data_IF_526575214336
#
_entry.id   IF_526575214336
#
_cell.length_a   1.000
_cell.length_b   1.000
_cell.length_c   1.000
_cell.angle_alpha   90.00
_cell.angle_beta   90.00
_cell.angle_gamma   90.00
#
_symmetry.space_group_name_H-M   'P 1'
#
loop_
_entity.id
_entity.type
_entity.pdbx_description
1 polymer ?
#
# COMPACT_ATOMS: atom_id res chain seq x y z
N UNK A 1 0.70 -8.87 14.94
CA UNK A 1 0.86 -9.22 16.05
C UNK A 1 1.07 -8.29 17.20
N UNK A 2 0.16 -8.23 18.37
CA UNK A 2 0.21 -6.98 18.85
C UNK A 2 0.67 -7.38 19.76
N UNK A 3 1.88 -6.19 20.43
CA UNK A 3 2.94 -6.60 21.65
C UNK A 3 2.41 -7.45 23.00
N UNK A 4 2.89 -8.03 23.37
CA UNK A 4 2.90 -8.55 24.61
C UNK A 4 3.18 -7.63 25.60
N UNK A 5 3.98 -6.74 25.91
CA UNK A 5 4.49 -6.22 26.43
C UNK A 5 3.62 -5.24 27.48
N UNK A 6 2.05 -4.77 27.73
CA UNK A 6 1.63 -4.59 28.69
C UNK A 6 0.68 -4.97 29.59
N UNK A 7 1.76 -6.15 30.21
CA UNK A 7 1.20 -7.18 31.21
C UNK A 7 1.60 -6.18 32.48
N UNK A 8 0.50 -6.02 33.04
CA UNK A 8 0.85 -5.39 34.56
C UNK A 8 0.48 -3.87 34.80
N UNK A 9 -0.56 -3.43 34.11
CA UNK A 9 -1.56 -2.17 34.94
C UNK A 9 -2.82 -2.47 34.82
N UNK A 10 -3.73 -3.10 35.58
CA UNK A 10 -5.43 -3.30 35.61
C UNK A 10 -5.78 -1.83 35.69
N UNK A 11 -5.57 -0.95 34.96
CA UNK A 11 -6.13 0.55 34.84
C UNK A 11 -5.75 1.16 33.66
N UNK A 12 -5.30 0.93 32.76
CA UNK A 12 -4.79 0.78 31.24
C UNK A 12 -6.24 0.98 30.70
N UNK A 13 -6.52 2.29 30.08
CA UNK A 13 -7.79 2.66 29.49
C UNK A 13 -7.22 1.99 27.80
N UNK A 14 -7.87 1.46 26.83
CA UNK A 14 -7.41 0.96 25.39
C UNK A 14 -8.11 1.35 24.99
N UNK A 15 -7.51 2.19 23.86
CA UNK A 15 -8.14 2.71 23.01
C UNK A 15 -7.64 2.31 21.43
N UNK A 16 -8.42 1.91 20.68
CA UNK A 16 -7.93 1.50 19.35
C UNK A 16 -8.67 2.48 18.31
N UNK A 17 -7.68 2.73 17.05
CA UNK A 17 -8.10 3.46 16.49
C UNK A 17 -8.06 2.82 14.60
N UNK A 18 -9.01 2.62 13.99
CA UNK A 18 -8.79 1.74 12.93
C UNK A 18 -9.31 1.91 11.61
N UNK A 19 -8.94 1.62 10.48
CA UNK A 19 -9.28 2.35 8.95
C UNK A 19 -10.12 1.15 8.39
N UNK A 20 -9.59 -0.61 8.86
CA UNK A 20 -9.32 -1.42 7.84
C UNK A 20 -11.57 -1.87 7.97
N UNK A 21 -11.58 -2.60 7.25
CA UNK A 21 -13.21 -3.49 6.77
C UNK A 21 -12.87 -3.94 8.22
N UNK A 22 -14.15 -3.94 8.88
CA UNK A 22 -14.40 -4.88 10.09
C UNK A 22 -14.95 -6.13 9.74
N UNK A 23 -13.88 -7.16 10.21
CA UNK A 23 -14.71 -8.56 10.14
C UNK A 23 -15.59 -9.19 10.62
N UNK A 24 -16.69 -10.10 9.42
CA UNK A 24 -17.99 -10.50 10.43
C UNK A 24 -17.93 -11.52 10.44
N UNK A 25 -18.67 -12.45 11.52
CA UNK A 25 -18.43 -13.94 11.81
C UNK A 25 -20.30 -13.73 11.99
N UNK A 26 -20.78 -14.99 11.82
CA UNK A 26 -22.09 -15.48 12.14
C UNK A 26 -22.89 -14.01 11.98
N UNK A 27 -22.79 -12.93 11.37
CA UNK A 27 -23.43 -12.15 10.96
C UNK A 27 -23.62 -10.84 11.93
N UNK A 28 -22.13 -11.19 12.98
CA UNK A 28 -21.74 -10.15 14.16
C UNK A 28 -20.68 -9.49 13.59
N UNK A 29 -20.02 -8.54 14.08
CA UNK A 29 -18.97 -7.68 13.84
C UNK A 29 -17.92 -8.35 14.90
N UNK A 30 -16.35 -8.98 14.03
CA UNK A 30 -15.63 -9.03 15.18
C UNK A 30 -14.78 -7.91 15.41
N UNK A 31 -15.01 -7.10 16.56
CA UNK A 31 -14.04 -6.16 17.36
C UNK A 31 -13.38 -6.99 18.11
N UNK A 32 -12.01 -5.68 18.12
CA UNK A 32 -10.69 -6.35 18.94
C UNK A 32 -11.59 -5.72 20.46
N UNK A 33 -11.07 -6.49 21.45
CA UNK A 33 -11.07 -6.01 23.10
C UNK A 33 -10.22 -4.64 23.34
N UNK A 34 -11.27 -3.69 23.11
CA UNK A 34 -10.65 -1.72 23.50
C UNK A 34 -11.65 -1.47 24.46
N UNK A 35 -11.42 -0.48 25.35
CA UNK A 35 -12.52 0.00 25.87
C UNK A 35 -13.24 1.11 24.89
N UNK A 36 -12.34 1.45 23.97
CA UNK A 36 -13.02 2.47 23.33
C UNK A 36 -12.39 1.94 21.51
N UNK A 37 -12.72 2.32 20.65
CA UNK A 37 -12.87 1.86 19.25
C UNK A 37 -13.57 2.80 18.37
N UNK A 38 -12.55 3.39 17.55
CA UNK A 38 -12.68 4.48 16.76
C UNK A 38 -12.57 3.92 14.79
N UNK A 39 -13.58 3.56 14.24
CA UNK A 39 -13.17 3.13 12.98
C UNK A 39 -14.82 3.88 12.35
N UNK A 40 -14.41 4.10 11.40
CA UNK A 40 -15.64 5.07 11.08
C UNK A 40 -16.39 3.88 10.00
N UNK A 41 -15.76 2.46 9.62
CA UNK A 41 -16.19 1.73 8.91
C UNK A 41 -17.39 0.51 10.07
N UNK A 42 -17.13 0.99 11.75
CA UNK A 42 -18.21 0.02 11.69
C UNK A 42 -19.96 0.67 11.17
N UNK A 43 -20.52 -0.37 11.75
CA UNK A 43 -22.22 -0.36 11.76
C UNK A 43 -22.67 0.42 12.73
N UNK A 44 -22.35 0.80 13.62
CA UNK A 44 -22.87 1.91 14.67
C UNK A 44 -22.32 2.85 14.27
N UNK A 45 -21.09 3.45 13.53
CA UNK A 45 -20.82 4.67 13.46
C UNK A 45 -21.18 5.19 12.03
N UNK A 46 -21.89 6.57 12.87
CA UNK A 46 -22.13 7.82 11.48
C UNK A 46 -21.16 9.09 11.07
N UNK A 47 -20.14 8.58 10.91
CA UNK A 47 -19.22 9.64 10.57
C UNK A 47 -19.19 9.42 8.77
N UNK A 48 -19.42 11.02 7.77
CA UNK A 48 -20.66 10.96 6.88
C UNK A 48 -19.33 10.59 5.92
N UNK A 49 -18.40 10.04 5.94
CA UNK A 49 -16.56 9.88 4.95
C UNK A 49 -15.62 8.74 6.12
N UNK A 50 -16.33 7.38 5.92
CA UNK A 50 -15.78 6.14 6.36
C UNK A 50 -14.38 6.11 5.59
N UNK A 51 -13.98 6.46 4.65
CA UNK A 51 -12.82 6.14 3.69
C UNK A 51 -11.40 6.67 3.99
N UNK A 52 -11.49 7.37 5.41
CA UNK A 52 -10.10 7.75 5.57
C UNK A 52 -8.89 6.34 5.53
N UNK A 53 -7.60 6.96 5.81
CA UNK A 53 -6.86 5.91 5.99
C UNK A 53 -6.36 6.61 7.38
N UNK A 54 -5.75 5.60 8.12
CA UNK A 54 -5.39 5.21 9.31
C UNK A 54 -4.67 6.42 10.09
N UNK A 55 -3.77 7.08 9.33
CA UNK A 55 -3.22 8.09 9.62
C UNK A 55 -4.21 9.30 9.61
N UNK A 56 -4.90 9.50 8.90
CA UNK A 56 -5.78 10.36 8.56
C UNK A 56 -7.06 10.64 9.80
N UNK A 57 -7.26 8.97 10.59
CA UNK A 57 -7.97 9.10 11.60
C UNK A 57 -7.25 9.57 12.54
N UNK A 58 -6.55 9.08 13.02
CA UNK A 58 -5.36 9.84 13.64
C UNK A 58 -4.88 11.28 14.01
N UNK A 59 -4.85 11.63 12.71
CA UNK A 59 -4.89 13.20 12.92
C UNK A 59 -5.87 13.84 12.91
N UNK A 60 -7.23 13.09 13.01
CA UNK A 60 -8.43 14.40 12.95
C UNK A 60 -8.51 14.15 14.97
N UNK A 61 -8.72 12.75 15.52
CA UNK A 61 -8.18 12.34 16.67
C UNK A 61 -7.30 13.93 17.71
N UNK A 62 -6.12 13.61 17.02
CA UNK A 62 -5.25 14.54 17.39
C UNK A 62 -5.41 16.25 17.58
N UNK A 63 -6.41 16.55 15.88
CA UNK A 63 -7.11 17.69 16.08
C UNK A 63 -7.96 17.79 16.76
N UNK A 64 -8.64 17.25 17.39
CA UNK A 64 -9.90 17.60 18.48
C UNK A 64 -9.32 17.70 19.79
N UNK A 65 -8.19 16.37 20.11
CA UNK A 65 -7.12 16.80 20.97
C UNK A 65 -6.72 18.25 21.52
N UNK A 66 -5.90 19.08 20.39
CA UNK A 66 -5.65 20.00 20.29
C UNK A 66 -6.22 21.49 20.50
N UNK A 67 -7.42 20.56 19.47
CA UNK A 67 -8.72 22.05 19.83
C UNK A 67 -9.05 22.11 21.54
N UNK A 68 -9.80 20.81 21.88
CA UNK A 68 -10.09 20.92 23.41
C UNK A 68 -8.80 21.43 24.71
N UNK A 69 -7.81 21.17 24.28
CA UNK A 69 -6.75 21.90 25.36
C UNK A 69 -6.40 23.28 24.36
N UNK A 70 -7.13 24.01 23.73
CA UNK A 70 -7.07 25.23 23.20
C UNK A 70 -5.64 25.45 22.32
N UNK A 71 -5.11 24.43 22.26
CA UNK A 71 -3.75 24.46 21.67
C UNK A 71 -3.92 24.57 19.66
N UNK A 72 -2.67 25.23 18.85
CA UNK A 72 -2.87 25.49 17.97
C UNK A 72 -1.68 25.31 17.03
N UNK A 73 -1.38 24.59 16.03
CA UNK A 73 -0.33 24.09 14.85
C UNK A 73 -0.36 22.66 14.41
N UNK A 74 -1.68 21.54 15.06
CA UNK A 74 -1.98 20.69 14.22
C UNK A 74 -1.75 20.30 13.18
N UNK A 75 -2.37 21.25 12.48
CA UNK A 75 -2.08 20.81 10.83
C UNK A 75 -0.75 21.08 10.58
N UNK A 76 -0.45 22.31 10.71
CA UNK A 76 1.38 22.52 10.54
C UNK A 76 2.10 21.37 10.55
N UNK A 77 1.55 20.40 11.85
CA UNK A 77 2.68 20.03 12.35
C UNK A 77 2.59 18.43 11.69
N UNK A 78 1.17 17.58 11.62
CA UNK A 78 0.71 16.54 11.56
C UNK A 78 -0.47 16.35 10.35
N UNK A 79 -0.66 17.44 9.34
CA UNK A 79 -1.49 17.18 8.39
C UNK A 79 -0.23 16.75 7.08
N UNK A 80 0.70 17.09 6.92
CA UNK A 80 1.94 16.60 5.96
C UNK A 80 1.74 15.04 5.90
N UNK A 81 1.84 14.23 7.13
CA UNK A 81 2.01 13.32 7.38
C UNK A 81 0.64 11.73 7.31
N UNK A 82 -0.82 12.71 7.56
CA UNK A 82 -1.73 12.49 7.01
C UNK A 82 -2.64 12.35 5.54
N UNK A 83 -1.45 13.36 4.87
CA UNK A 83 -1.44 13.69 3.23
C UNK A 83 -0.86 12.54 2.56
N UNK A 84 0.22 12.11 3.04
CA UNK A 84 1.60 11.45 2.79
C UNK A 84 0.43 9.76 2.88
N UNK A 85 0.34 9.27 4.08
CA UNK A 85 -0.75 8.13 4.40
C UNK A 85 -1.70 7.68 3.55
N UNK A 86 -2.51 9.41 2.77
CA UNK A 86 -3.41 8.88 2.22
C UNK A 86 -3.04 8.62 0.74
N UNK A 87 -2.24 9.09 0.32
CA UNK A 87 -1.92 8.87 -0.79
C UNK A 87 -1.22 7.32 -0.71
N UNK A 88 -0.47 7.57 0.06
CA UNK A 88 0.53 5.87 0.18
C UNK A 88 -0.13 4.64 0.29
N UNK A 89 -1.84 4.98 1.10
CA UNK A 89 -2.75 3.90 1.18
C UNK A 89 -3.58 4.04 0.31
N UNK A 90 -3.43 4.44 -0.25
CA UNK A 90 -4.43 4.36 -2.05
C UNK A 90 -5.57 4.84 -1.87
N UNK A 91 -6.09 4.96 -0.91
CA UNK A 91 -7.68 5.55 -0.31
C UNK A 91 -8.33 6.58 -1.55
N UNK A 92 -9.30 6.23 -1.84
CA UNK A 92 -10.53 7.08 -2.96
C UNK A 92 -9.89 8.76 -2.04
N UNK A 93 -9.50 9.90 -3.42
CA UNK A 93 -8.77 11.29 -3.20
C UNK A 93 -9.80 12.18 -3.88
N UNK A 94 -11.59 11.73 -3.11
CA UNK A 94 -12.39 12.85 -2.90
C UNK A 94 -12.87 12.78 -1.37
N UNK A 95 -13.53 13.99 -1.63
CA UNK A 95 -14.10 14.48 0.00
C UNK A 95 -13.19 15.12 0.88
N UNK A 96 -13.00 14.35 2.13
CA UNK A 96 -12.34 15.19 2.75
C UNK A 96 -10.34 14.87 2.65
N UNK A 97 -10.43 13.18 2.15
CA UNK A 97 -9.21 12.62 1.98
C UNK A 97 -8.58 13.75 0.89
N UNK A 98 -9.53 14.40 -0.56
CA UNK A 98 -8.75 15.67 -1.20
C UNK A 98 -8.52 16.93 -0.36
N UNK A 99 -9.29 17.02 0.72
CA UNK A 99 -8.74 17.94 1.05
C UNK A 99 -7.74 18.10 2.38
N UNK A 100 -7.37 16.76 2.76
CA UNK A 100 -6.17 16.36 3.23
C UNK A 100 -4.86 16.55 2.64
N UNK A 101 -4.96 15.97 1.53
CA UNK A 101 -3.92 16.06 0.75
C UNK A 101 -3.86 17.50 0.15
N UNK A 102 -4.38 17.65 -0.73
CA UNK A 102 -4.55 19.68 -0.85
C UNK A 102 -3.62 20.33 0.06
N UNK A 103 -4.28 20.50 1.35
CA UNK A 103 -3.62 21.09 2.17
C UNK A 103 -2.22 20.75 2.82
N UNK A 104 -2.25 19.40 3.10
CA UNK A 104 -0.83 18.40 3.81
C UNK A 104 0.10 19.28 2.54
N UNK A 105 0.11 18.68 1.18
CA UNK A 105 0.97 19.02 0.51
C UNK A 105 1.60 20.76 0.21
N UNK A 106 0.56 21.47 0.48
CA UNK A 106 0.50 23.07 0.59
C UNK A 106 1.68 23.22 1.66
N UNK A 107 1.35 22.12 2.98
CA UNK A 107 2.45 22.78 3.72
C UNK A 107 3.13 21.84 4.24
N UNK A 108 3.82 20.82 3.20
CA UNK A 108 4.24 19.93 3.50
C UNK A 108 6.12 20.74 3.52
N UNK A 109 6.57 21.47 2.66
CA UNK A 109 7.92 22.69 3.08
C UNK A 109 7.98 23.27 4.45
N UNK A 110 6.47 23.65 4.68
CA UNK A 110 6.44 24.49 5.80
C UNK A 110 6.56 23.41 7.72
N UNK A 111 6.73 22.18 7.32
CA UNK A 111 6.42 21.27 8.74
C UNK A 111 7.59 21.76 9.59
N UNK A 112 7.37 21.48 11.16
CA UNK A 112 8.05 21.56 11.66
C UNK A 112 9.35 20.23 12.24
N UNK A 113 8.82 19.03 11.22
CA UNK A 113 9.53 17.98 11.47
C UNK A 113 10.63 17.88 10.49
N UNK A 114 12.13 17.98 11.87
CA UNK A 114 13.14 17.19 10.93
C UNK A 114 13.69 16.68 10.08
N UNK A 115 13.11 15.55 10.51
CA UNK A 115 12.83 14.13 9.71
C UNK A 115 12.50 14.28 7.80
N UNK A 116 11.16 14.72 8.17
CA UNK A 116 10.73 15.18 7.23
C UNK A 116 11.20 15.60 5.68
N UNK A 117 12.06 16.77 6.54
CA UNK A 117 12.65 17.71 5.62
C UNK A 117 14.15 17.15 5.46
N UNK A 118 14.67 16.44 6.39
CA UNK A 118 15.62 15.60 5.79
C UNK A 118 15.42 14.71 4.59
N UNK A 119 14.30 14.38 4.91
CA UNK A 119 14.15 13.07 3.75
C UNK A 119 14.15 13.66 2.28
N UNK A 120 13.10 14.66 2.43
CA UNK A 120 12.60 16.19 1.19
C UNK A 120 14.15 16.18 0.30
N UNK A 121 14.62 17.03 1.55
CA UNK A 121 16.05 17.26 0.88
C UNK A 121 17.19 15.82 0.07
N UNK A 122 17.24 14.73 0.76
CA UNK A 122 17.74 14.07 -0.27
C UNK A 122 16.88 13.27 -1.46
N UNK A 123 16.00 13.61 -1.39
CA UNK A 123 15.29 13.10 -2.59
C UNK A 123 15.31 14.19 -3.86
N UNK A 124 15.98 15.19 -3.26
CA UNK A 124 16.51 16.53 -4.62
C UNK A 124 15.03 17.24 -4.99
N UNK A 125 13.92 17.06 -4.82
CA UNK A 125 12.61 17.93 -5.50
C UNK A 125 13.28 18.93 -6.31
N UNK A 126 13.35 18.89 -7.70
CA UNK A 126 13.43 19.78 -8.67
C UNK A 126 12.20 21.17 -8.50
N UNK A 127 11.34 20.58 -8.21
CA UNK A 127 9.79 21.10 -8.88
C UNK A 127 9.06 21.03 -7.21
N UNK A 128 7.71 21.55 -7.15
CA UNK A 128 6.66 21.72 -6.05
C UNK A 128 6.58 19.90 -6.29
N UNK A 129 6.27 19.92 -5.03
CA UNK A 129 5.96 18.22 -4.60
C UNK A 129 4.17 18.06 -5.05
N UNK A 130 4.26 17.32 -5.52
CA UNK A 130 2.90 16.61 -5.81
C UNK A 130 2.73 15.36 -5.26
N UNK A 131 1.14 14.78 -5.04
CA UNK A 131 0.73 13.70 -4.53
C UNK A 131 1.10 12.14 -5.18
N UNK A 132 1.91 12.48 -6.75
CA UNK A 132 2.30 11.49 -7.59
C UNK A 132 3.55 11.39 -6.39
N UNK A 133 4.53 12.04 -6.39
CA UNK A 133 5.80 12.42 -5.37
C UNK A 133 5.60 11.91 -3.87
N UNK A 134 4.21 11.59 -3.36
CA UNK A 134 4.19 11.32 -2.23
C UNK A 134 4.20 9.41 -2.57
N UNK A 135 3.32 9.17 -3.47
CA UNK A 135 3.43 8.16 -3.20
C UNK A 135 4.33 7.36 -4.44
N UNK A 136 4.69 7.55 -4.97
CA UNK A 136 6.12 7.03 -6.00
C UNK A 136 7.68 7.02 -5.43
N UNK A 137 7.79 8.17 -4.70
CA UNK A 137 9.17 8.92 -4.07
C UNK A 137 9.43 8.95 -2.68
N UNK A 138 8.80 9.29 -1.81
CA UNK A 138 8.54 9.88 -1.10
C UNK A 138 7.94 8.54 0.14
N UNK A 139 7.16 7.53 -0.19
CA UNK A 139 6.19 6.30 0.65
C UNK A 139 6.94 5.92 0.73
N UNK A 140 7.41 4.80 -1.01
CA UNK A 140 8.46 3.82 -1.03
C UNK A 140 9.60 3.75 -0.20
N UNK A 141 10.50 4.86 0.20
CA UNK A 141 11.59 5.25 0.76
C UNK A 141 10.65 4.88 2.55
N UNK A 142 10.20 5.55 2.97
CA UNK A 142 9.19 5.23 3.94
C UNK A 142 9.01 4.07 4.31
N UNK A 143 8.66 3.05 3.23
CA UNK A 143 7.89 1.44 3.71
C UNK A 143 9.29 1.03 2.94
N UNK A 144 10.30 1.18 2.61
CA UNK A 144 11.80 0.76 2.79
C UNK A 144 11.73 -0.30 3.83
N UNK A 145 12.45 0.29 4.67
CA UNK A 145 13.20 -0.27 5.74
C UNK A 145 12.33 -1.23 6.51
N UNK A 146 11.11 -1.21 6.16
CA UNK A 146 10.40 -2.39 7.06
C UNK A 146 9.53 -3.63 6.03
N UNK A 147 10.74 -3.26 4.64
CA UNK A 147 10.41 -4.73 3.97
C UNK A 147 11.88 -5.25 3.88
N UNK A 148 12.60 -5.09 4.06
CA UNK A 148 14.07 -5.39 3.89
C UNK A 148 14.62 -5.76 5.51
N UNK A 149 14.02 -4.87 6.05
CA UNK A 149 14.85 -4.41 7.91
C UNK A 149 13.84 -4.23 8.94
N UNK A 150 14.02 -3.32 9.46
CA UNK A 150 12.74 -2.98 10.48
C UNK A 150 12.10 -1.26 10.31
N UNK A 151 10.75 -1.52 9.93
CA UNK A 151 10.04 -0.14 10.06
C UNK A 151 10.51 0.85 10.96
N UNK A 152 11.10 0.74 12.25
CA UNK A 152 11.40 2.22 13.15
C UNK A 152 12.22 2.45 12.83
N UNK A 153 13.02 2.26 11.85
CA UNK A 153 14.01 3.11 11.11
C UNK A 153 13.41 4.69 10.79
N UNK A 154 12.19 4.14 10.00
CA UNK A 154 11.57 5.54 9.61
C UNK A 154 10.73 6.13 10.65
N UNK A 155 10.38 5.22 11.36
CA UNK A 155 9.72 6.12 12.70
C UNK A 155 10.92 7.22 13.54
N UNK A 156 12.08 6.00 13.48
CA UNK A 156 12.80 7.16 14.29
C UNK A 156 13.31 8.08 13.70
N UNK A 157 13.42 8.56 12.13
CA UNK A 157 13.64 9.56 11.53
C UNK A 157 12.91 10.30 11.57
N UNK A 158 11.54 10.50 11.67
CA UNK A 158 10.00 11.47 11.90
C UNK A 158 10.08 11.87 13.69
N UNK A 159 11.26 11.26 14.61
CA UNK A 159 11.14 11.32 15.92
C UNK A 159 12.58 12.02 16.42
N UNK A 160 13.30 12.03 15.36
CA UNK A 160 14.89 12.81 15.29
C UNK A 160 14.69 14.15 15.36
N UNK A 161 15.16 14.51 16.44
CA UNK A 161 15.55 16.57 17.02
C UNK A 161 16.80 17.23 16.42
N UNK A 162 17.54 15.99 15.90
CA UNK A 162 18.62 16.74 15.41
C UNK A 162 18.98 16.25 14.03
N UNK A 163 19.43 17.56 13.62
CA UNK A 163 19.43 17.78 12.10
C UNK A 163 20.24 16.99 11.14
N UNK A 164 21.55 16.81 11.92
CA UNK A 164 22.62 15.70 11.28
C UNK A 164 22.25 14.22 11.39
N UNK A 165 21.51 13.82 12.41
CA UNK A 165 21.52 12.36 12.63
C UNK A 165 20.11 12.03 11.60
N UNK A 166 18.69 13.26 11.72
CA UNK A 166 18.13 12.94 10.82
C UNK A 166 18.85 13.14 9.10
N UNK A 167 19.84 13.69 8.98
CA UNK A 167 20.27 13.69 7.81
C UNK A 167 20.71 12.53 7.14
N UNK A 168 21.77 11.75 8.20
CA UNK A 168 21.99 10.06 8.10
C UNK A 168 21.28 9.18 8.15
N UNK A 169 20.17 9.40 9.06
CA UNK A 169 18.91 8.58 8.69
C UNK A 169 18.32 8.65 7.52
N UNK A 170 18.04 9.67 7.01
CA UNK A 170 16.85 9.82 5.65
C UNK A 170 18.20 9.70 4.50
N UNK A 171 19.40 9.29 4.38
CA UNK A 171 20.51 8.76 3.81
C UNK A 171 19.92 7.23 3.28
N UNK A 172 20.40 6.56 4.69
CA UNK A 172 20.22 5.52 4.76
C UNK A 172 18.98 4.64 4.10
N UNK A 173 17.70 5.37 4.78
CA UNK A 173 15.85 5.09 4.45
C UNK A 173 16.66 4.94 2.41
N UNK A 174 17.33 6.06 1.95
CA UNK A 174 16.80 6.22 0.48
C UNK A 174 17.76 5.20 0.12
N UNK A 175 18.78 4.80 0.34
CA UNK A 175 19.55 3.72 0.12
C UNK A 175 18.92 2.41 0.36
N UNK A 176 18.60 2.24 1.48
CA UNK A 176 17.69 1.03 1.36
C UNK A 176 16.59 0.87 0.37
N UNK A 177 15.96 2.21 0.26
CA UNK A 177 14.79 2.16 -0.90
C UNK A 177 15.58 1.15 -2.44
N UNK A 178 16.69 2.26 -2.48
CA UNK A 178 17.60 1.62 -3.84
C UNK A 178 17.34 0.55 -4.25
N UNK A 179 18.50 -0.37 -2.89
CA UNK A 179 18.57 -1.58 -2.58
C UNK A 179 17.24 -2.41 -2.93
N UNK A 180 15.62 -2.31 -1.89
CA UNK A 180 14.77 -2.70 -2.49
C UNK A 180 14.39 -2.59 -4.15
N UNK A 181 14.50 -1.51 -4.63
CA UNK A 181 14.11 -1.49 -6.30
C UNK A 181 15.39 -2.45 -7.02
N UNK A 182 16.19 -2.31 -6.80
CA UNK A 182 17.08 -3.28 -7.14
C UNK A 182 16.89 -4.67 -7.70
N UNK A 183 16.56 -4.92 -6.25
CA UNK A 183 16.12 -6.40 -5.65
C UNK A 183 14.90 -7.21 -6.58
N UNK A 184 13.90 -5.63 -6.50
CA UNK A 184 12.90 -5.92 -7.56
C UNK A 184 13.08 -6.06 -8.79
N UNK A 185 13.48 -5.37 -9.31
CA UNK A 185 14.02 -5.18 -10.81
C UNK A 185 14.88 -6.76 -11.12
N UNK A 186 15.55 -7.38 -10.80
CA UNK A 186 16.19 -8.09 -10.75
C UNK A 186 15.49 -9.69 -10.62
N UNK A 187 14.82 -9.61 -9.56
CA UNK A 187 13.32 -10.79 -9.31
C UNK A 187 12.72 -10.46 -10.46
N UNK A 188 12.24 -9.25 -10.76
CA UNK A 188 11.23 -9.31 -11.89
C UNK A 188 12.05 -10.16 -13.16
N UNK A 189 13.08 -9.25 -13.32
CA UNK A 189 13.66 -10.08 -14.86
C UNK A 189 14.12 -11.18 -15.05
N UNK A 190 14.33 -12.01 -13.99
CA UNK A 190 14.73 -13.59 -13.33
C UNK A 190 13.30 -14.19 -13.81
N UNK A 191 12.42 -13.29 -12.71
CA UNK A 191 10.62 -14.12 -13.37
C UNK A 191 10.32 -14.17 -14.64
N UNK A 192 10.15 -12.99 -15.43
CA UNK A 192 9.77 -12.84 -16.61
C UNK A 192 10.62 -13.45 -17.57
N UNK A 193 11.88 -13.72 -17.88
CA UNK A 193 12.85 -14.66 -18.42
C UNK A 193 12.49 -16.25 -18.09
N UNK A 194 11.55 -16.75 -17.42
CA UNK A 194 11.39 -18.00 -16.62
C UNK A 194 10.10 -17.65 -17.64
N UNK A 195 9.04 -17.20 -17.31
CA UNK A 195 7.77 -17.42 -17.87
C UNK A 195 8.15 -17.22 -19.28
N UNK A 196 8.74 -16.45 -20.18
CA UNK A 196 8.93 -16.03 -21.82
C UNK A 196 9.29 -17.28 -22.17
N UNK A 197 10.09 -18.34 -21.24
CA UNK A 197 10.27 -19.94 -22.35
C UNK A 197 9.41 -20.60 -22.21
N UNK A 198 7.99 -20.97 -22.14
CA UNK A 198 7.21 -21.24 -22.37
C UNK A 198 5.87 -21.00 -22.89
N UNK A 199 4.72 -21.04 -24.00
CA UNK A 199 3.71 -20.74 -23.89
C UNK A 199 3.36 -19.95 -22.82
N UNK A 200 2.57 -18.43 -23.06
CA UNK A 200 1.99 -17.85 -21.70
C UNK A 200 0.77 -18.85 -21.13
N UNK A 201 0.64 -19.14 -19.65
CA UNK A 201 -0.73 -19.96 -19.18
C UNK A 201 -1.63 -18.59 -18.65
N UNK A 202 -2.83 -19.05 -18.39
CA UNK A 202 -3.80 -18.07 -18.16
C UNK A 202 -3.61 -17.36 -17.11
N UNK A 203 -2.71 -18.05 -16.02
CA UNK A 203 -2.77 -17.40 -14.93
C UNK A 203 -0.97 -17.89 -14.62
N UNK A 204 -0.15 -17.16 -14.12
CA UNK A 204 1.44 -17.38 -13.92
C UNK A 204 1.84 -17.66 -12.32
N UNK A 205 1.96 -18.78 -12.47
CA UNK A 205 2.58 -19.44 -10.97
C UNK A 205 4.16 -19.61 -11.04
N UNK A 206 5.12 -17.93 -10.29
CA UNK A 206 6.09 -18.62 -10.06
C UNK A 206 6.95 -18.68 -8.90
N UNK A 207 7.98 -19.65 -8.92
CA UNK A 207 8.49 -20.15 -8.13
C UNK A 207 10.08 -19.25 -7.77
N UNK A 208 10.46 -18.22 -7.00
CA UNK A 208 11.46 -17.61 -7.08
C UNK A 208 11.95 -17.78 -5.70
N UNK A 209 13.41 -18.96 -5.26
CA UNK A 209 13.57 -18.98 -4.09
C UNK A 209 14.40 -18.30 -3.54
N UNK A 210 15.26 -17.29 -3.99
CA UNK A 210 15.81 -15.72 -3.16
C UNK A 210 15.17 -14.88 -2.90
N UNK A 211 13.60 -15.01 -3.68
CA UNK A 211 13.11 -13.54 -3.54
C UNK A 211 12.52 -12.89 -2.25
N UNK A 212 13.01 -12.29 -1.00
CA UNK A 212 12.33 -11.53 -0.15
C UNK A 212 10.90 -11.85 -0.01
N UNK A 213 10.07 -12.35 0.52
CA UNK A 213 8.92 -12.42 0.87
C UNK A 213 8.19 -10.88 0.91
N UNK A 214 8.57 -10.30 1.22
CA UNK A 214 8.16 -8.21 1.83
C UNK A 214 8.22 -8.03 0.38
N UNK A 215 8.93 -8.44 -0.86
CA UNK A 215 9.22 -7.42 -2.06
C UNK A 215 8.35 -8.91 -2.75
N UNK A 216 7.80 -10.19 -2.82
CA UNK A 216 7.12 -10.59 -4.13
C UNK A 216 5.58 -10.62 -4.47
N UNK A 217 5.26 -9.43 -3.35
CA UNK A 217 3.85 -8.97 -3.58
C UNK A 217 4.52 -7.81 -4.72
N UNK A 218 5.48 -6.74 -4.96
CA UNK A 218 5.83 -6.39 -5.89
C UNK A 218 6.33 -6.67 -7.35
N UNK A 219 6.55 -7.99 -7.32
CA UNK A 219 7.37 -8.27 -8.27
C UNK A 219 5.66 -9.16 -9.00
N UNK A 220 5.29 -9.57 -8.07
CA UNK A 220 3.88 -10.29 -8.77
C UNK A 220 3.19 -8.86 -9.58
N UNK A 221 3.56 -7.41 -9.05
CA UNK A 221 2.77 -6.26 -9.52
C UNK A 221 3.76 -6.13 -10.96
N UNK A 222 4.19 -6.32 -11.04
CA UNK A 222 5.32 -5.73 -11.96
C UNK A 222 5.00 -6.99 -13.24
N UNK A 223 4.82 -8.08 -12.64
CA UNK A 223 4.69 -9.64 -13.65
C UNK A 223 3.22 -9.13 -14.20
N UNK A 224 2.40 -9.15 -13.57
CA UNK A 224 0.94 -8.60 -14.06
C UNK A 224 0.65 -7.52 -15.05
N UNK A 225 1.31 -6.32 -14.78
CA UNK A 225 1.37 -5.67 -15.36
C UNK A 225 1.96 -5.78 -16.80
N UNK A 226 3.16 -6.68 -16.90
CA UNK A 226 4.07 -7.08 -18.06
C UNK A 226 3.21 -8.10 -18.94
N UNK A 227 2.87 -8.91 -18.57
CA UNK A 227 1.88 -9.90 -18.93
C UNK A 227 0.56 -9.81 -19.18
N UNK A 228 -0.31 -9.20 -18.55
CA UNK A 228 -1.81 -8.80 -18.52
C UNK A 228 -2.50 -10.47 -18.17
N UNK A 229 -1.39 -10.96 -16.88
CA UNK A 229 -2.49 -12.12 -16.48
C UNK A 229 -2.37 -12.06 -14.59
N UNK A 230 -3.20 -12.87 -14.17
CA UNK A 230 -3.05 -12.88 -12.58
C UNK A 230 -1.72 -13.40 -12.50
N UNK A 231 -1.08 -12.87 -11.30
CA UNK A 231 0.21 -13.61 -11.02
C UNK A 231 0.29 -14.14 -9.49
N UNK A 232 0.98 -14.98 -9.32
CA UNK A 232 1.62 -15.41 -7.63
C UNK A 232 2.80 -15.84 -8.21
N UNK A 233 3.18 -15.32 -6.97
CA UNK A 233 4.76 -15.10 -6.90
C UNK A 233 4.82 -16.27 -5.51
N UNK A 234 5.84 -17.29 -5.34
CA UNK A 234 5.82 -18.17 -4.31
C UNK A 234 7.69 -17.77 -3.97
N UNK A 235 7.98 -17.74 -2.57
CA UNK A 235 9.39 -17.51 -2.24
C UNK A 235 9.27 -18.51 -0.88
N UNK A 236 11.00 -18.87 -0.71
CA UNK A 236 11.02 -19.26 0.77
C UNK A 236 11.05 -18.54 1.99
N UNK A 237 10.36 -19.09 3.11
CA UNK A 237 10.48 -18.23 4.31
C UNK A 237 10.79 -19.30 5.46
N UNK A 238 11.76 -19.77 5.50
CA UNK A 238 12.05 -20.90 6.46
C UNK A 238 11.46 -22.28 6.16
N UNK A 239 10.94 -22.94 7.25
CA UNK A 239 10.79 -24.33 6.79
C UNK A 239 9.22 -24.43 5.82
N UNK A 240 8.50 -22.90 5.27
CA UNK A 240 7.68 -23.19 4.82
C UNK A 240 7.42 -22.26 3.38
N UNK A 241 6.76 -22.26 2.50
CA UNK A 241 6.69 -21.16 1.61
C UNK A 241 5.59 -19.89 1.67
N UNK A 242 5.48 -19.07 1.29
CA UNK A 242 5.15 -18.17 0.88
C UNK A 242 4.89 -17.44 -0.25
N UNK A 243 3.65 -16.93 -0.49
CA UNK A 243 3.00 -16.26 -2.19
C UNK A 243 2.51 -14.63 -1.42
N UNK A 244 2.55 -14.19 -2.24
CA UNK A 244 1.91 -12.96 -2.75
C UNK A 244 1.02 -13.45 -4.35
N UNK A 245 0.12 -12.84 -4.53
CA UNK A 245 -0.91 -13.08 -5.18
C UNK A 245 -1.52 -11.62 -5.80
N UNK A 246 -1.35 -10.76 -7.02
CA UNK A 246 -1.92 -9.59 -7.71
C UNK A 246 -2.74 -10.29 -9.10
N UNK A 247 -4.05 -9.99 -9.28
CA UNK A 247 -4.73 -10.45 -9.97
C UNK A 247 -5.26 -8.96 -11.39
N UNK A 248 -6.37 -9.22 -12.23
CA UNK A 248 -6.22 -8.99 -13.40
C UNK A 248 -8.17 -8.54 -13.21
N UNK A 249 -8.69 -7.83 -13.85
CA UNK A 249 -10.35 -7.97 -14.02
C UNK A 249 -10.74 -9.32 -14.48
N UNK A 250 -11.72 -9.56 -13.44
CA UNK A 250 -12.71 -10.73 -14.09
C UNK A 250 -11.88 -12.18 -13.02
N UNK A 251 -11.04 -12.06 -12.63
CA UNK A 251 -10.75 -13.12 -11.56
C UNK A 251 -10.59 -12.63 -10.04
N UNK A 252 -11.15 -13.33 -9.53
CA UNK A 252 -10.73 -13.01 -7.84
C UNK A 252 -9.82 -13.54 -6.83
N UNK A 253 -8.73 -13.25 -6.71
CA UNK A 253 -7.68 -13.89 -5.59
C UNK A 253 -8.33 -14.87 -4.79
N UNK A 254 -9.08 -14.23 -4.06
CA UNK A 254 -9.34 -14.84 -2.80
C UNK A 254 -10.22 -16.19 -2.61
N UNK A 255 -11.34 -16.05 -3.73
CA UNK A 255 -11.81 -17.21 -4.13
C UNK A 255 -11.04 -18.38 -4.72
N UNK A 256 -10.21 -17.72 -5.56
CA UNK A 256 -9.68 -18.94 -6.11
C UNK A 256 -8.35 -19.65 -5.27
N UNK A 257 -7.95 -19.01 -4.25
CA UNK A 257 -7.20 -19.53 -3.22
C UNK A 257 -7.80 -20.28 -2.00
N UNK A 258 -9.49 -19.73 -1.88
CA UNK A 258 -10.67 -20.73 -1.37
C UNK A 258 -10.80 -22.00 -1.94
N UNK A 259 -10.90 -21.99 -3.65
CA UNK A 259 -10.92 -23.28 -3.89
C UNK A 259 -10.15 -24.25 -3.84
N UNK A 260 -8.43 -23.73 -3.73
CA UNK A 260 -7.78 -24.23 -3.37
C UNK A 260 -7.02 -25.01 -2.18
N UNK A 261 -7.53 -24.20 -1.63
CA UNK A 261 -7.33 -24.40 0.50
C UNK A 261 -6.54 -25.36 0.95
N UNK A 262 -6.88 -26.75 0.48
CA UNK A 262 -6.17 -27.97 0.56
C UNK A 262 -5.09 -28.18 0.19
N UNK A 263 -4.08 -27.34 -0.67
CA UNK A 263 -2.75 -27.10 -0.47
C UNK A 263 -2.22 -25.57 0.51
N UNK A 264 -2.69 -25.32 0.89
CA UNK A 264 -2.59 -24.16 1.52
C UNK A 264 -2.57 -24.33 3.34
N UNK A 265 -1.65 -23.66 4.31
CA UNK A 265 -1.95 -23.43 5.38
C UNK A 265 -2.58 -22.58 6.01
N UNK A 266 -2.24 -21.06 5.05
CA UNK A 266 -2.83 -19.76 5.76
C UNK A 266 -3.25 -18.71 4.41
N UNK A 267 -4.30 -18.09 4.41
CA UNK A 267 -4.31 -17.32 2.85
C UNK A 267 -5.40 -16.07 3.72
N UNK A 268 -5.04 -14.94 2.93
CA UNK A 268 -5.57 -13.71 2.94
C UNK A 268 -5.91 -12.72 2.22
N UNK A 269 -6.90 -12.16 2.03
CA UNK A 269 -6.77 -10.85 0.90
C UNK A 269 -7.66 -10.77 0.24
N UNK A 270 -8.49 -10.24 -0.71
CA UNK A 270 -9.57 -9.70 -1.80
C UNK A 270 -9.40 -10.25 -3.17
N UNK A 271 -10.10 -9.94 -3.88
CA UNK A 271 -10.36 -10.23 -5.65
C UNK A 271 -9.09 -9.41 -5.81
N UNK A 272 -8.19 -8.09 -5.41
CA UNK A 272 -7.11 -7.78 -6.41
C UNK A 272 -6.13 -8.44 -6.05
N UNK A 273 -5.96 -8.51 -5.15
CA UNK A 273 -4.09 -9.41 -4.03
C UNK A 273 -4.74 -10.36 -3.19
N UNK A 274 -3.57 -11.03 -2.86
CA UNK A 274 -4.03 -12.28 -1.84
C UNK A 274 -2.52 -12.56 -1.05
N UNK A 275 -2.47 -12.66 -0.06
CA UNK A 275 -1.26 -13.40 0.58
C UNK A 275 -1.47 -14.97 1.06
N UNK A 276 -0.47 -16.12 0.98
CA UNK A 276 -0.66 -17.39 1.09
C UNK A 276 0.51 -17.92 1.95
N UNK A 277 0.28 -19.13 2.49
CA UNK A 277 1.10 -20.11 3.17
C UNK A 277 1.01 -21.06 2.60
N UNK A 278 2.14 -22.07 2.08
CA UNK A 278 2.17 -23.45 1.67
C UNK A 278 3.25 -24.59 2.30
N UNK A 279 3.05 -25.71 2.53
CA UNK A 279 4.73 -26.64 2.21
C UNK A 279 4.65 -26.98 1.02
N UNK A 280 5.80 -27.19 1.05
CA UNK A 280 7.04 -27.21 -0.16
C UNK A 280 6.19 -28.07 -1.00
N UNK A 281 6.07 -29.18 -0.46
CA UNK A 281 5.37 -30.61 -1.24
C UNK A 281 4.07 -30.38 -1.95
N UNK A 282 3.44 -29.23 -1.42
CA UNK A 282 2.20 -28.85 -2.23
C UNK A 282 2.29 -27.88 -3.06
N UNK A 283 3.22 -27.29 -3.81
CA UNK A 283 3.72 -26.18 -4.68
C UNK A 283 3.50 -26.86 -6.06
N UNK A 284 3.50 -28.11 -6.78
CA UNK A 284 3.40 -28.24 -7.91
C UNK A 284 1.20 -28.43 -7.77
N UNK A 285 1.11 -29.13 -6.70
CA UNK A 285 -0.30 -29.39 -6.47
C UNK A 285 -1.05 -28.15 -6.92
N UNK A 286 -0.74 -26.80 -5.77
CA UNK A 286 -0.93 -25.77 -6.05
C UNK A 286 -0.92 -24.91 -7.33
N UNK A 287 0.09 -25.48 -8.14
CA UNK A 287 0.35 -24.32 -9.37
C UNK A 287 -0.70 -25.43 -10.40
N UNK A 288 -1.05 -26.47 -10.26
CA UNK A 288 -1.95 -27.59 -11.13
C UNK A 288 -3.64 -26.80 -11.01
N UNK A 289 -3.54 -26.87 -9.22
CA UNK A 289 -4.94 -26.95 -9.40
C UNK A 289 -5.60 -24.92 -9.57
N UNK A 290 -4.61 -24.09 -9.67
CA UNK A 290 -4.87 -22.69 -10.33
C UNK A 290 -4.98 -22.82 -11.60
N UNK A 291 -4.32 -23.60 -12.23
CA UNK A 291 -4.33 -23.50 -13.73
C UNK A 291 -5.50 -24.44 -14.11
N UNK A 292 -5.84 -25.29 -13.40
CA UNK A 292 -7.02 -26.16 -14.06
C UNK A 292 -8.63 -25.61 -13.54
N UNK A 293 -8.98 -24.24 -12.18
CA UNK A 293 -9.76 -23.48 -11.73
C UNK A 293 -10.34 -22.36 -12.29
N UNK A 294 -8.66 -22.16 -13.39
CA UNK A 294 -8.97 -20.74 -13.97
C UNK A 294 -9.90 -20.37 -14.91
N UNK A 295 -10.79 -19.91 -14.99
CA UNK A 295 -12.02 -19.67 -15.79
C UNK A 295 -12.14 -18.17 -16.47
N UNK A 296 -11.20 -18.13 -16.80
CA UNK A 296 -10.66 -17.02 -17.63
C UNK A 296 -10.98 -16.75 -19.25
N UNK A 297 -11.76 -16.19 -19.91
CA UNK A 297 -11.87 -16.78 -21.33
C UNK A 297 -10.55 -15.54 -22.16
N UNK A 298 -10.31 -16.28 -23.09
CA UNK A 298 -9.20 -15.29 -24.25
C UNK A 298 -9.15 -13.66 -24.31
N UNK A 299 -11.18 -13.33 -24.10
CA UNK A 299 -11.36 -11.50 -23.98
C UNK A 299 -10.87 -10.81 -22.98
N UNK A 300 -10.87 -11.83 -21.70
CA UNK A 300 -10.60 -11.12 -20.61
C UNK A 300 -9.13 -11.52 -20.02
N UNK A 301 -8.09 -11.70 -20.73
CA UNK A 301 -6.31 -11.97 -21.38
C UNK A 301 -5.90 -10.83 -21.88
N UNK A 302 -6.59 -9.95 -22.69
CA UNK A 302 -6.65 -8.77 -23.53
C UNK A 302 -7.10 -7.80 -22.49
N UNK A 303 -5.36 -6.70 -22.47
CA UNK A 303 -5.99 -5.96 -21.47
C UNK A 303 -6.73 -4.98 -22.47
N UNK A 304 -7.97 -3.71 -21.40
CA UNK A 304 -8.87 -2.98 -22.11
C UNK A 304 -8.17 -1.95 -21.57
N UNK A 305 -8.10 -0.34 -22.42
CA UNK A 305 -7.80 0.69 -22.11
C UNK A 305 -8.94 1.35 -22.41
N UNK A 306 -9.16 1.91 -21.10
CA UNK A 306 -10.83 3.02 -20.58
C UNK A 306 -10.45 4.46 -20.69
N UNK A 307 -11.43 4.97 -21.52
CA UNK A 307 -10.67 6.77 -21.54
C UNK A 307 -12.44 7.64 -21.56
N UNK A 308 -12.42 8.28 -20.72
CA UNK A 308 -12.82 9.07 -20.23
C UNK A 308 -14.17 9.60 -21.47
N UNK A 309 -13.39 10.27 -22.53
CA UNK A 309 -14.06 10.64 -23.83
C UNK A 309 -12.71 10.85 -24.89
N UNK A 310 -13.67 11.14 -25.83
CA UNK A 310 -12.70 11.07 -27.46
C UNK A 310 -12.74 12.29 -27.60
N UNK A 311 -11.60 13.06 -27.90
CA UNK A 311 -10.90 14.25 -28.30
C UNK A 311 -10.18 14.32 -29.72
N UNK A 312 -10.88 15.36 -30.60
CA UNK A 312 -10.40 15.44 -31.92
C UNK A 312 -9.13 16.60 -31.47
N UNK A 313 -8.08 15.95 -32.21
CA UNK A 313 -6.71 17.04 -32.39
C UNK A 313 -6.88 18.51 -32.16
N UNK A 314 -7.85 19.05 -32.83
CA UNK A 314 -7.88 20.49 -32.96
C UNK A 314 -8.74 21.16 -31.49
N UNK A 315 -9.39 20.14 -30.63
CA UNK A 315 -9.48 20.51 -29.36
C UNK A 315 -8.70 20.16 -28.06
N UNK A 316 -7.30 19.96 -28.66
CA UNK A 316 -6.35 20.22 -27.63
C UNK A 316 -5.91 21.15 -27.85
N UNK A 317 -6.00 21.79 -27.07
CA UNK A 317 -5.66 23.42 -26.65
C UNK A 317 -5.38 23.37 -25.19
N UNK A 318 -4.03 24.63 -24.83
CA UNK A 318 -3.71 24.97 -23.87
C UNK A 318 -4.63 25.27 -22.60
N UNK A 319 -6.05 25.66 -23.15
CA UNK A 319 -7.07 26.18 -22.21
C UNK A 319 -7.77 24.32 -21.54
N UNK A 320 -7.59 23.56 -22.71
CA UNK A 320 -7.91 22.14 -22.19
C UNK A 320 -7.09 21.31 -20.77
N UNK A 321 -5.43 22.05 -21.06
CA UNK A 321 -5.15 21.23 -20.10
C UNK A 321 -4.61 21.98 -18.96
N UNK A 322 -5.17 23.29 -19.00
CA UNK A 322 -5.63 24.07 -18.21
C UNK A 322 -6.43 23.93 -16.95
N UNK A 323 -7.73 23.68 -17.30
CA UNK A 323 -8.91 23.07 -17.01
C UNK A 323 -8.83 21.49 -16.63
N UNK A 324 -8.31 20.68 -17.01
CA UNK A 324 -8.06 19.23 -16.50
C UNK A 324 -7.15 19.71 -14.91
N UNK A 325 -5.70 20.48 -15.41
CA UNK A 325 -4.94 20.73 -14.59
C UNK A 325 -5.57 21.15 -12.81
N UNK A 326 -6.68 22.23 -13.02
CA UNK A 326 -7.70 22.37 -12.08
C UNK A 326 -8.25 21.47 -11.41
N UNK A 327 -8.65 20.24 -11.85
CA UNK A 327 -9.20 19.02 -11.16
C UNK A 327 -8.06 18.18 -10.74
N UNK A 328 -7.05 18.35 -11.32
CA UNK A 328 -6.30 16.87 -10.70
C UNK A 328 -5.34 17.39 -9.58
N UNK A 329 -5.61 16.30 -8.80
CA UNK A 329 -4.75 16.47 -7.68
C UNK A 329 -3.51 15.11 -7.89
N UNK A 330 -3.95 14.09 -8.53
CA UNK A 330 -3.13 12.99 -9.51
C UNK A 330 -3.61 12.59 -10.47
N UNK A 331 -2.73 12.27 -11.21
CA UNK A 331 -2.81 12.30 -13.02
C UNK A 331 -2.71 11.11 -13.25
N UNK A 332 -1.73 9.83 -12.50
CA UNK A 332 -1.59 8.39 -12.52
C UNK A 332 -2.92 7.65 -12.05
N UNK A 333 -2.84 6.66 -13.19
CA UNK A 333 -3.98 5.65 -12.03
C UNK A 333 -3.14 5.14 -10.59
N UNK A 334 -3.48 4.89 -9.48
CA UNK A 334 -3.41 4.76 -8.64
C UNK A 334 -2.14 4.22 -8.57
N UNK A 335 -0.54 4.22 -7.65
CA UNK A 335 0.39 3.45 -7.34
C UNK A 335 0.19 2.14 -7.30
N UNK A 336 0.12 1.34 -8.09
CA UNK A 336 0.27 -0.28 -8.19
C UNK A 336 1.38 -0.22 -7.63
N UNK A 337 1.24 -1.08 -6.32
CA UNK A 337 2.75 -1.50 -5.61
C UNK A 337 3.10 -2.89 -6.36
#
# INVERSE_FOLDING_TARGET
EIMPSLVGSEMCIRDRTDHHEVPMKDGEELLPSADVIVDPKQSVDNYPYPQLCGAGIAYKLIYELYHRAGKKGCDRELLPFAAMATVCDVVPLYGENRSIVRRGLAGIHQTGNIGLNALIKHLDFHKEIRAMDLGFRIGPCINAPGRLRDATESLELFMETDAECAAQRAARIVETNEERKERTRSMTKQAAEEVQKQPLPPVLVVYLQECHESVAGIVAGNLREQFYRPVYVITDSGDHLKGSGRSIPGYHMQQELQACQKYLTEFGGHAAAAGFSLRREQLEGLKSALLAHCSLTQGQLIEKVTYDREVALAEMDTTLVTQLSCCLLYTSPSPRD
#
